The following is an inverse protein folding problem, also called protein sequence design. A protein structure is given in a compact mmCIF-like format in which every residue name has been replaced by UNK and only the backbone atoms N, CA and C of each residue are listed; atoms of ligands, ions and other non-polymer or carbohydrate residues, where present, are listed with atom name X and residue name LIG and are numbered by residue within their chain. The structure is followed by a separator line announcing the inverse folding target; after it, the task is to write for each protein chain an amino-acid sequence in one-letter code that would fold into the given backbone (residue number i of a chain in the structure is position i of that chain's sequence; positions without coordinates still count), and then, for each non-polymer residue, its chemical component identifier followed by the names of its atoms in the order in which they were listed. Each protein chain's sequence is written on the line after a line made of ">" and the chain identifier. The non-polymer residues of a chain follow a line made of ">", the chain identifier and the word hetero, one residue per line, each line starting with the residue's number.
data_IF_265393013838
#
_entry.id   IF_265393013838
#
_cell.length_a   1.000
_cell.length_b   1.000
_cell.length_c   1.000
_cell.angle_alpha   90.00
_cell.angle_beta   90.00
_cell.angle_gamma   90.00
#
_symmetry.space_group_name_H-M   'P 1'
#
loop_
_entity.id
_entity.type
_entity.pdbx_description
1 polymer ?
#
# COMPACT_ATOMS: atom_id res chain seq x y z
N UNK A 1 14.91 -13.31 19.75
CA UNK A 1 15.70 -12.43 19.09
C UNK A 1 15.44 -11.06 19.84
N UNK A 2 16.07 -10.02 20.42
CA UNK A 2 15.49 -8.66 20.92
C UNK A 2 15.25 -7.96 19.69
N UNK A 3 14.39 -6.40 19.61
CA UNK A 3 14.46 -5.62 18.80
C UNK A 3 15.93 -5.31 18.12
N UNK A 4 17.05 -4.71 18.74
CA UNK A 4 17.82 -4.36 18.35
C UNK A 4 18.92 -5.68 17.55
N UNK A 5 18.62 -6.87 18.10
CA UNK A 5 19.63 -8.24 17.56
C UNK A 5 19.02 -8.03 15.81
N UNK A 6 17.37 -8.24 16.25
CA UNK A 6 16.41 -8.54 15.10
C UNK A 6 16.55 -7.05 13.91
N UNK A 7 17.00 -5.45 14.38
CA UNK A 7 17.29 -4.94 13.29
C UNK A 7 18.81 -5.00 12.33
N UNK A 8 19.76 -5.24 13.48
CA UNK A 8 21.13 -5.82 13.03
C UNK A 8 21.13 -6.87 12.36
N UNK A 9 20.42 -8.06 12.24
CA UNK A 9 20.42 -9.11 11.39
C UNK A 9 19.63 -8.72 9.97
N UNK A 10 18.49 -7.73 10.41
CA UNK A 10 17.79 -7.70 8.71
C UNK A 10 18.61 -6.87 8.34
N UNK A 11 19.27 -5.45 8.59
CA UNK A 11 20.62 -4.96 7.79
C UNK A 11 21.37 -5.89 7.24
N UNK A 12 22.14 -6.70 8.17
CA UNK A 12 22.88 -7.64 7.41
C UNK A 12 22.52 -8.02 6.31
N UNK A 13 21.57 -8.75 6.47
CA UNK A 13 21.23 -9.71 5.52
C UNK A 13 20.65 -8.59 4.21
N UNK A 14 19.92 -7.81 4.68
CA UNK A 14 19.38 -6.80 3.49
C UNK A 14 20.70 -6.29 2.39
N UNK A 15 21.96 -5.72 3.68
CA UNK A 15 23.35 -5.31 2.77
C UNK A 15 23.65 -6.58 1.68
N UNK A 16 23.58 -7.73 2.04
CA UNK A 16 24.38 -9.11 1.05
C UNK A 16 22.77 -9.16 0.15
N UNK A 17 21.99 -9.36 0.21
CA UNK A 17 20.99 -9.59 -0.72
C UNK A 17 20.82 -8.25 -1.91
N UNK A 18 21.42 -6.90 -1.29
CA UNK A 18 20.80 -5.67 -2.17
C UNK A 18 22.26 -5.72 -3.07
N UNK A 19 23.45 -6.59 -2.47
CA UNK A 19 24.53 -6.08 -3.43
C UNK A 19 23.88 -7.41 -4.67
N UNK A 20 23.59 -9.24 -3.96
CA UNK A 20 23.59 -9.92 -4.96
C UNK A 20 22.45 -10.00 -6.13
N UNK A 21 21.06 -8.88 -5.58
CA UNK A 21 19.82 -8.84 -6.48
C UNK A 21 20.09 -8.27 -7.68
N UNK A 22 21.45 -7.45 -7.74
CA UNK A 22 22.37 -6.99 -9.11
C UNK A 22 22.55 -8.13 -10.36
N UNK A 23 22.49 -9.16 -9.40
CA UNK A 23 23.31 -10.56 -9.92
C UNK A 23 21.95 -11.05 -11.53
N UNK A 24 20.59 -11.05 -10.73
CA UNK A 24 19.69 -11.16 -11.45
C UNK A 24 19.20 -9.96 -12.53
N UNK A 25 19.55 -10.20 -13.98
CA UNK A 25 19.23 -9.08 -14.95
C UNK A 25 18.03 -8.09 -15.02
N UNK A 26 16.92 -9.04 -14.57
CA UNK A 26 15.85 -8.73 -14.23
C UNK A 26 14.84 -7.33 -13.37
N UNK A 27 15.89 -8.22 -12.25
CA UNK A 27 15.57 -7.38 -10.78
C UNK A 27 16.48 -6.44 -10.89
N UNK A 28 17.83 -6.27 -11.14
CA UNK A 28 18.54 -4.92 -11.62
C UNK A 28 18.25 -4.17 -12.53
N UNK A 29 17.57 -4.40 -13.64
CA UNK A 29 16.93 -4.04 -14.17
C UNK A 29 15.78 -3.06 -14.00
N UNK A 30 14.90 -3.60 -13.01
CA UNK A 30 13.71 -2.83 -12.30
C UNK A 30 13.69 -2.18 -11.14
N UNK A 31 14.94 -2.23 -10.53
CA UNK A 31 15.10 -1.89 -9.81
C UNK A 31 15.88 -0.22 -9.84
N UNK A 32 16.60 -0.42 -11.02
CA UNK A 32 17.35 0.84 -11.52
C UNK A 32 16.54 1.82 -12.10
N UNK A 33 15.44 1.02 -12.83
CA UNK A 33 14.31 2.22 -13.82
C UNK A 33 13.67 2.38 -12.43
N UNK A 34 12.93 1.97 -11.28
CA UNK A 34 12.03 2.46 -10.00
C UNK A 34 12.79 3.42 -9.57
N UNK A 35 14.49 3.45 -9.36
CA UNK A 35 15.16 4.56 -8.68
C UNK A 35 15.00 5.68 -9.84
N UNK A 36 15.50 5.74 -10.96
CA UNK A 36 15.16 6.90 -12.26
C UNK A 36 13.59 7.54 -12.33
N UNK A 37 13.19 6.60 -11.38
CA UNK A 37 11.46 6.82 -11.74
C UNK A 37 11.25 7.70 -10.43
N UNK A 38 12.48 7.52 -9.06
CA UNK A 38 12.18 8.54 -7.92
C UNK A 38 11.78 7.71 -6.60
N UNK A 39 11.95 6.19 -6.83
CA UNK A 39 11.85 5.56 -5.56
C UNK A 39 12.79 4.85 -5.49
N UNK A 40 13.32 5.71 -3.91
CA UNK A 40 14.55 5.50 -3.12
C UNK A 40 15.08 3.88 -3.04
N UNK A 41 16.43 3.50 -2.93
CA UNK A 41 16.69 2.14 -2.59
C UNK A 41 16.02 2.11 -0.60
N UNK A 42 15.85 3.20 -0.23
CA UNK A 42 15.37 3.18 1.59
C UNK A 42 13.86 3.10 1.19
N UNK A 43 13.13 3.34 0.13
CA UNK A 43 11.70 2.77 0.26
C UNK A 43 11.72 1.50 0.29
N UNK A 44 12.90 0.60 -0.66
CA UNK A 44 12.41 -0.86 -1.21
C UNK A 44 12.98 -1.72 0.11
N UNK A 45 13.79 -0.58 0.93
CA UNK A 45 14.13 -1.39 2.51
C UNK A 45 13.24 -1.36 3.31
N UNK A 46 12.46 -0.13 3.91
CA UNK A 46 11.23 0.08 4.38
C UNK A 46 10.07 -1.01 3.81
N UNK A 47 9.87 -0.96 2.32
CA UNK A 47 9.00 -2.12 2.04
C UNK A 47 9.34 -3.30 2.28
N UNK A 48 10.73 -3.91 1.96
CA UNK A 48 11.11 -5.55 3.14
C UNK A 48 10.66 -5.41 4.05
N UNK A 49 11.21 -4.03 5.31
CA UNK A 49 10.74 -4.52 6.77
C UNK A 49 9.68 -4.35 6.70
N UNK A 50 8.61 -3.71 5.91
CA UNK A 50 7.00 -3.63 6.13
C UNK A 50 6.34 -5.16 5.95
N UNK A 51 7.03 -5.63 4.88
CA UNK A 51 6.65 -7.36 4.76
C UNK A 51 7.19 -8.15 5.34
N UNK A 52 8.13 -8.01 6.11
CA UNK A 52 8.69 -8.84 7.30
C UNK A 52 7.80 -8.79 8.48
N UNK A 53 7.46 -7.47 8.57
CA UNK A 53 6.74 -7.29 9.81
C UNK A 53 5.20 -7.94 10.12
N UNK A 54 4.26 -7.85 8.38
CA UNK A 54 3.30 -8.45 7.74
C UNK A 54 3.05 -9.61 7.84
N UNK A 55 1.85 -10.67 8.04
CA UNK A 55 2.17 -11.82 7.67
C UNK A 55 2.21 -11.53 5.87
N UNK A 56 3.14 -12.59 5.39
CA UNK A 56 2.98 -12.72 3.90
C UNK A 56 2.00 -14.21 4.29
N UNK A 57 0.78 -14.41 3.79
CA UNK A 57 0.26 -15.56 3.09
C UNK A 57 1.02 -16.34 2.99
N UNK A 58 1.65 -17.40 3.52
CA UNK A 58 2.21 -18.03 2.65
C UNK A 58 1.81 -19.31 1.65
N UNK A 59 0.47 -19.05 1.83
CA UNK A 59 -0.66 -19.86 1.15
C UNK A 59 -0.50 -19.40 -0.45
N UNK A 60 -1.19 -17.66 -0.03
CA UNK A 60 -0.93 -16.88 -1.40
C UNK A 60 0.13 -16.54 -2.38
N UNK A 61 1.44 -16.52 -1.27
CA UNK A 61 2.65 -16.32 -1.75
C UNK A 61 3.67 -17.64 -2.31
N UNK A 62 3.22 -18.99 -2.06
CA UNK A 62 3.73 -20.52 -2.50
C UNK A 62 2.63 -20.72 -3.51
N UNK A 63 1.75 -20.15 -3.53
CA UNK A 63 0.70 -20.64 -5.25
C UNK A 63 1.48 -19.28 -6.13
N UNK A 64 1.72 -18.15 -5.55
CA UNK A 64 2.10 -17.19 -6.32
C UNK A 64 3.29 -17.39 -6.49
N UNK A 65 4.80 -18.02 -5.85
CA UNK A 65 5.80 -18.51 -6.33
C UNK A 65 5.86 -19.46 -6.93
N UNK A 66 4.89 -20.31 -7.46
CA UNK A 66 4.92 -21.32 -8.38
C UNK A 66 4.43 -20.95 -9.75
N UNK A 67 3.80 -19.60 -9.58
CA UNK A 67 3.20 -18.64 -10.18
C UNK A 67 4.14 -17.70 -10.86
N UNK A 68 5.17 -17.28 -10.26
CA UNK A 68 5.66 -15.78 -10.15
C UNK A 68 7.33 -16.55 -10.35
N UNK A 69 7.74 -18.16 -10.38
CA UNK A 69 8.60 -18.32 -10.97
C UNK A 69 8.70 -18.59 -12.74
N UNK A 70 7.45 -18.48 -13.41
CA UNK A 70 7.81 -18.19 -14.08
C UNK A 70 7.20 -16.18 -14.21
N UNK A 71 8.25 -15.34 -15.13
CA UNK A 71 7.62 -13.91 -15.59
C UNK A 71 5.92 -14.42 -16.12
N UNK A 72 5.54 -13.59 -15.39
CA UNK A 72 3.71 -13.37 -15.87
C UNK A 72 3.91 -13.90 -17.70
N UNK A 73 3.16 -14.15 -18.46
CA UNK A 73 3.96 -14.63 -19.86
C UNK A 73 2.72 -13.57 -20.90
N UNK A 74 1.93 -12.70 -19.61
CA UNK A 74 1.34 -11.12 -20.29
C UNK A 74 1.97 -10.20 -19.86
N UNK A 75 3.47 -10.51 -19.71
CA UNK A 75 4.52 -9.23 -19.08
C UNK A 75 4.97 -8.67 -20.79
N UNK A 76 5.24 -9.91 -21.86
CA UNK A 76 5.38 -9.40 -22.89
C UNK A 76 4.16 -8.83 -23.70
N UNK A 77 2.49 -9.35 -23.71
CA UNK A 77 1.81 -8.40 -24.43
C UNK A 77 1.30 -6.69 -23.44
N UNK A 78 1.75 -7.33 -22.27
CA UNK A 78 1.69 -5.36 -21.43
C UNK A 78 2.82 -4.84 -22.18
N UNK A 79 3.77 -5.16 -22.30
CA UNK A 79 5.50 -4.25 -22.39
C UNK A 79 4.90 -3.98 -23.64
N UNK A 80 4.11 -4.63 -25.24
CA UNK A 80 3.58 -4.21 -26.29
C UNK A 80 3.22 -3.39 -26.05
N UNK A 81 1.81 -3.15 -25.02
CA UNK A 81 0.76 -2.44 -24.89
C UNK A 81 1.52 -0.96 -24.41
N UNK A 82 2.35 -0.87 -23.58
CA UNK A 82 3.18 0.01 -23.19
C UNK A 82 4.05 0.85 -23.94
N UNK A 83 4.80 0.44 -25.22
CA UNK A 83 5.30 0.73 -26.39
C UNK A 83 4.35 1.27 -27.66
N UNK A 84 3.51 0.60 -27.67
CA UNK A 84 2.38 1.38 -28.26
C UNK A 84 1.86 2.55 -28.01
N UNK A 85 1.38 2.91 -26.88
CA UNK A 85 0.94 3.93 -26.03
C UNK A 85 2.41 4.56 -26.14
N UNK A 86 3.41 4.71 -26.06
CA UNK A 86 4.96 5.35 -26.03
C UNK A 86 4.91 5.96 -27.68
N UNK A 87 4.60 5.53 -28.87
CA UNK A 87 4.75 5.86 -30.22
C UNK A 87 3.52 6.23 -30.34
N UNK A 88 2.27 6.28 -29.92
CA UNK A 88 1.07 7.34 -29.27
C UNK A 88 1.46 8.46 -28.93
N UNK A 89 2.36 8.44 -28.04
CA UNK A 89 2.97 10.05 -27.23
C UNK A 89 3.83 10.82 -28.47
N UNK A 90 4.90 9.93 -28.80
CA UNK A 90 5.87 10.40 -30.19
C UNK A 90 4.79 11.04 -31.10
N UNK A 91 3.47 10.36 -31.66
CA UNK A 91 2.72 10.96 -32.72
C UNK A 91 2.22 12.33 -32.63
N UNK A 92 1.84 12.34 -31.32
CA UNK A 92 1.25 13.72 -30.48
C UNK A 92 1.91 14.95 -30.89
N UNK A 93 3.10 14.57 -30.24
CA UNK A 93 4.74 15.36 -29.93
C UNK A 93 4.91 16.00 -31.33
N UNK A 94 5.04 14.69 -32.13
CA UNK A 94 5.25 14.95 -33.42
C UNK A 94 4.46 16.37 -34.72
N UNK A 95 2.96 15.79 -34.12
CA UNK A 95 1.48 16.51 -34.38
C UNK A 95 1.08 18.04 -33.56
N UNK A 96 2.05 18.38 -32.24
CA UNK A 96 2.32 19.23 -31.83
C UNK A 96 3.27 20.44 -32.61
N UNK A 97 4.98 19.76 -33.05
CA UNK A 97 5.87 20.15 -33.53
C UNK A 97 5.39 20.74 -35.41
N UNK A 98 4.41 20.19 -35.83
CA UNK A 98 3.88 20.28 -36.88
C UNK A 98 2.78 21.30 -37.22
N UNK A 99 2.22 21.56 -35.36
CA UNK A 99 0.99 22.71 -35.67
C UNK A 99 1.30 23.90 -36.36
N UNK A 100 0.87 24.52 -37.13
CA UNK A 100 0.84 25.74 -37.63
C UNK A 100 1.49 27.25 -36.75
N UNK A 101 0.65 27.28 -35.77
CA UNK A 101 1.20 28.36 -34.78
C UNK A 101 2.39 27.64 -34.07
N UNK A 102 3.04 27.02 -34.25
CA UNK A 102 4.37 26.98 -33.30
C UNK A 102 5.22 27.18 -34.54
N UNK A 103 6.04 27.95 -34.26
CA UNK A 103 7.11 29.11 -34.77
C UNK A 103 8.38 28.86 -34.04
N UNK A 104 9.27 28.31 -34.63
CA UNK A 104 10.33 27.92 -34.10
C UNK A 104 11.28 29.10 -33.82
N UNK A 105 11.54 30.13 -34.57
CA UNK A 105 12.04 31.68 -34.29
C UNK A 105 11.13 32.06 -33.10
N UNK A 106 10.32 31.80 -32.24
CA UNK A 106 9.81 32.16 -30.91
C UNK A 106 10.31 31.68 -29.99
N UNK A 107 11.14 30.49 -30.22
CA UNK A 107 11.52 29.47 -28.81
C UNK A 107 12.35 30.13 -28.01
N UNK A 108 13.48 31.01 -28.36
CA UNK A 108 14.49 31.51 -27.49
C UNK A 108 13.60 32.86 -26.65
N UNK A 109 12.23 33.38 -26.87
CA UNK A 109 11.43 34.22 -26.34
C UNK A 109 10.20 34.21 -25.72
N UNK A 110 9.94 33.23 -26.38
CA UNK A 110 8.17 32.27 -25.44
C UNK A 110 8.13 31.26 -24.99
N UNK A 111 8.03 31.38 -23.86
CA UNK A 111 8.25 29.96 -22.72
C UNK A 111 7.11 29.05 -22.93
N UNK A 112 6.07 29.32 -24.01
CA UNK A 112 4.98 28.12 -24.37
C UNK A 112 6.42 27.51 -25.51
N UNK A 113 6.53 28.15 -26.42
CA UNK A 113 7.59 27.64 -28.01
C UNK A 113 8.65 27.09 -27.14
N UNK A 114 9.44 27.58 -26.38
CA UNK A 114 10.60 27.05 -25.62
C UNK A 114 10.13 25.57 -24.95
N UNK A 115 8.46 25.39 -24.62
CA UNK A 115 8.22 23.64 -23.86
C UNK A 115 7.82 23.02 -25.05
N UNK A 116 6.92 23.59 -26.48
CA UNK A 116 7.62 22.77 -27.28
C UNK A 116 8.34 22.17 -27.64
N UNK A 117 9.46 23.28 -27.86
CA UNK A 117 11.00 22.81 -28.53
C UNK A 117 11.16 21.40 -27.36
N UNK A 118 10.75 21.43 -26.45
CA UNK A 118 11.61 21.12 -25.18
C UNK A 118 10.69 18.52 -24.96
N UNK A 119 9.90 19.37 -25.87
CA UNK A 119 8.51 18.15 -25.88
C UNK A 119 9.35 17.57 -27.08
N UNK A 120 9.22 18.49 -28.74
CA UNK A 120 10.02 17.29 -29.86
C UNK A 120 10.95 17.23 -29.49
N UNK A 121 11.97 17.59 -29.05
CA UNK A 121 13.05 16.95 -28.31
C UNK A 121 13.02 15.52 -27.79
N UNK A 122 12.42 15.51 -26.73
CA UNK A 122 11.59 14.75 -25.74
C UNK A 122 11.29 13.14 -26.77
N UNK A 123 10.51 13.51 -27.52
CA UNK A 123 9.88 12.85 -28.57
C UNK A 123 10.69 12.11 -29.69
N UNK A 124 12.22 13.41 -29.86
CA UNK A 124 13.04 12.82 -30.76
C UNK A 124 13.79 11.45 -29.80
N UNK A 125 14.76 11.96 -28.68
CA UNK A 125 15.21 11.02 -27.38
C UNK A 125 14.09 9.61 -27.38
N UNK A 126 12.96 9.55 -27.41
CA UNK A 126 12.10 8.61 -27.12
C UNK A 126 12.01 7.34 -28.62
N UNK A 127 11.96 7.96 -29.41
CA UNK A 127 12.07 7.58 -31.21
C UNK A 127 13.36 6.73 -31.44
N UNK A 128 14.39 7.62 -30.80
CA UNK A 128 16.34 7.26 -30.53
C UNK A 128 15.89 5.43 -29.93
N UNK A 129 15.43 5.73 -28.81
CA UNK A 129 15.35 4.75 -27.79
C UNK A 129 14.48 3.81 -28.11
N UNK A 130 13.41 3.47 -28.64
CA UNK A 130 12.46 2.46 -28.91
C UNK A 130 13.23 1.84 -30.08
N UNK A 131 13.99 2.76 -31.23
CA UNK A 131 14.70 1.93 -32.06
C UNK A 131 16.16 1.56 -31.62
N UNK A 132 17.08 1.57 -30.66
CA UNK A 132 17.86 1.30 -30.22
C UNK A 132 18.01 -0.44 -29.77
N UNK A 133 19.32 -0.83 -29.38
CA UNK A 133 19.48 -2.57 -28.84
C UNK A 133 18.79 -1.97 -27.55
N UNK A 134 18.49 -0.97 -27.16
CA UNK A 134 17.69 -1.38 -25.67
C UNK A 134 16.17 -0.32 -24.87
N UNK A 135 14.88 -0.47 -26.32
CA UNK A 135 14.10 0.09 -26.06
C UNK A 135 13.42 0.17 -24.68
N UNK A 136 13.92 -0.35 -23.59
CA UNK A 136 13.33 0.01 -21.96
C UNK A 136 14.08 1.31 -21.99
N UNK A 137 14.77 2.05 -22.18
CA UNK A 137 15.84 3.00 -21.88
C UNK A 137 14.97 4.78 -22.47
N UNK A 138 13.41 4.00 -23.32
CA UNK A 138 11.99 5.03 -23.33
C UNK A 138 11.43 5.30 -21.91
N UNK A 139 11.37 4.35 -21.11
CA UNK A 139 11.03 4.27 -19.90
C UNK A 139 11.44 5.20 -18.59
N UNK A 140 13.02 5.31 -19.34
CA UNK A 140 14.27 6.67 -18.31
C UNK A 140 13.25 8.02 -18.73
N UNK A 141 13.71 7.97 -19.97
CA UNK A 141 12.94 9.11 -20.82
C UNK A 141 11.94 9.69 -20.22
N UNK A 142 10.65 9.30 -20.28
CA UNK A 142 9.30 9.47 -19.71
C UNK A 142 9.46 10.04 -18.33
N UNK A 143 10.60 9.79 -17.74
CA UNK A 143 10.65 10.09 -16.40
C UNK A 143 11.39 11.44 -16.22
N UNK A 144 10.94 12.29 -15.25
CA UNK A 144 10.88 13.71 -14.85
C UNK A 144 11.37 13.85 -13.32
N UNK A 145 11.51 13.27 -12.80
CA UNK A 145 12.17 13.53 -11.64
C UNK A 145 13.15 13.02 -10.63
N UNK A 146 14.14 11.79 -11.97
CA UNK A 146 15.70 11.94 -11.35
C UNK A 146 16.36 12.95 -12.32
N UNK A 147 15.80 13.01 -13.47
CA UNK A 147 16.44 14.13 -14.85
C UNK A 147 15.14 14.75 -15.48
N UNK A 148 14.91 15.81 -16.43
CA UNK A 148 14.49 16.69 -16.74
C UNK A 148 14.26 15.92 -18.18
N UNK A 149 14.26 14.22 -18.64
CA UNK A 149 14.45 13.78 -19.70
C UNK A 149 12.85 14.28 -20.80
N UNK A 150 11.99 14.35 -19.66
CA UNK A 150 10.95 15.09 -20.63
C UNK A 150 10.30 16.05 -19.27
N UNK A 151 9.75 17.12 -20.07
CA UNK A 151 9.09 18.28 -19.67
C UNK A 151 8.05 18.27 -19.06
N UNK A 152 8.00 18.64 -17.62
CA UNK A 152 6.62 18.44 -16.96
C UNK A 152 5.87 19.59 -16.64
N UNK A 153 6.54 20.77 -16.87
CA UNK A 153 5.73 22.13 -16.47
C UNK A 153 4.63 22.27 -16.97
N UNK A 154 3.63 23.10 -16.14
CA UNK A 154 2.25 23.41 -16.95
C UNK A 154 2.61 24.57 -17.52
N UNK A 155 1.84 24.19 -18.87
CA UNK A 155 1.03 25.17 -19.75
C UNK A 155 0.47 26.30 -19.94
N UNK A 156 -0.71 26.16 -18.78
CA UNK A 156 -1.20 27.43 -19.01
C UNK A 156 -1.17 29.17 -18.79
N UNK A 157 -0.01 28.91 -17.73
CA UNK A 157 0.72 30.55 -17.59
C UNK A 157 1.84 30.99 -18.57
N UNK A 158 2.05 30.08 -20.17
CA UNK A 158 3.32 30.29 -20.63
C UNK A 158 3.15 30.70 -21.89
N UNK A 159 3.55 31.52 -22.03
CA UNK A 159 3.61 31.86 -23.44
C UNK A 159 2.54 33.39 -23.67
N UNK A 160 2.72 34.22 -24.75
CA UNK A 160 1.91 35.19 -25.10
C UNK A 160 1.23 35.17 -26.03
N UNK A 161 -0.46 35.60 -26.02
CA UNK A 161 -1.41 35.33 -26.68
C UNK A 161 -1.16 35.46 -28.67
N UNK A 162 -0.60 36.47 -28.42
CA UNK A 162 -0.53 37.73 -30.05
C UNK A 162 0.59 36.74 -30.22
N UNK A 163 1.44 35.64 -30.14
CA UNK A 163 2.68 35.13 -30.39
C UNK A 163 1.99 33.62 -31.18
N UNK A 164 1.07 33.77 -31.00
CA UNK A 164 0.36 32.49 -31.28
C UNK A 164 -1.25 32.44 -32.09
N UNK A 165 -1.45 33.60 -32.78
CA UNK A 165 -2.55 33.46 -33.22
C UNK A 165 -3.83 34.19 -32.81
N UNK A 166 -3.89 34.00 -31.40
CA UNK A 166 -4.73 34.86 -30.38
C UNK A 166 -4.82 33.89 -29.64
N UNK A 167 -5.62 33.81 -28.37
CA UNK A 167 -6.14 33.69 -27.48
C UNK A 167 -6.37 31.66 -27.96
N UNK A 168 -7.44 31.52 -28.53
CA UNK A 168 -8.04 30.37 -28.86
C UNK A 168 -7.14 29.79 -29.72
N UNK A 169 -6.00 29.91 -30.16
CA UNK A 169 -5.16 28.90 -30.95
C UNK A 169 -4.23 28.99 -29.91
N UNK A 170 -3.58 29.33 -29.29
CA UNK A 170 -2.36 29.30 -27.88
C UNK A 170 -3.50 28.39 -26.84
N UNK A 171 -4.80 28.41 -26.74
CA UNK A 171 -5.73 27.92 -25.70
C UNK A 171 -5.58 26.27 -26.40
N UNK A 172 -5.52 25.97 -27.66
CA UNK A 172 -5.58 24.87 -28.31
C UNK A 172 -3.96 24.22 -28.32
N UNK A 173 -3.18 24.65 -28.57
CA UNK A 173 -1.67 24.33 -27.93
C UNK A 173 -1.72 23.71 -26.66
N UNK A 174 -2.67 24.63 -25.53
CA UNK A 174 -1.79 24.42 -24.42
C UNK A 174 -2.79 23.44 -24.05
N UNK A 175 -4.19 22.90 -24.77
CA UNK A 175 -4.74 21.25 -24.45
C UNK A 175 -3.64 20.49 -24.66
N UNK A 176 -3.73 20.09 -26.09
CA UNK A 176 -3.17 19.88 -26.65
C UNK A 176 -1.36 18.82 -25.94
N UNK A 177 -0.66 19.96 -25.34
CA UNK A 177 0.72 19.67 -24.06
C UNK A 177 0.16 18.90 -23.00
N UNK A 178 -1.15 19.40 -22.49
CA UNK A 178 -2.17 18.92 -21.89
C UNK A 178 -2.52 16.93 -22.06
N UNK A 179 -2.75 17.12 -22.90
CA UNK A 179 -3.39 15.49 -23.39
C UNK A 179 -1.92 14.52 -23.44
N UNK A 180 -1.03 15.04 -24.02
CA UNK A 180 0.39 14.25 -23.87
C UNK A 180 0.91 14.34 -22.84
N UNK A 181 0.76 15.51 -22.03
CA UNK A 181 1.38 15.66 -19.96
C UNK A 181 0.57 13.79 -19.46
N UNK A 182 -0.68 14.16 -19.86
CA UNK A 182 -1.64 13.23 -19.19
C UNK A 182 -1.39 11.48 -19.72
N UNK A 183 -1.40 11.47 -20.51
CA UNK A 183 -1.02 10.45 -21.31
C UNK A 183 0.31 9.83 -20.89
N UNK A 184 1.16 10.49 -21.07
CA UNK A 184 2.66 10.47 -20.41
C UNK A 184 2.58 10.21 -18.70
N UNK A 185 2.05 10.88 -18.16
CA UNK A 185 1.76 10.31 -16.80
C UNK A 185 1.02 8.81 -16.22
N UNK A 186 -0.19 8.99 -17.11
CA UNK A 186 -0.77 7.20 -17.36
C UNK A 186 0.42 6.27 -17.67
N UNK A 187 0.73 6.62 -18.44
CA UNK A 187 2.17 5.35 -19.26
C UNK A 187 3.20 5.21 -17.89
N UNK A 188 3.92 6.31 -17.30
CA UNK A 188 4.44 6.18 -15.92
C UNK A 188 3.85 5.39 -14.99
N UNK A 189 2.79 5.42 -14.96
CA UNK A 189 2.03 4.93 -13.90
C UNK A 189 1.75 3.39 -13.77
N UNK A 190 1.61 3.19 -15.01
CA UNK A 190 1.40 1.78 -15.77
C UNK A 190 2.97 1.05 -15.57
N UNK A 191 3.91 1.51 -16.22
CA UNK A 191 5.10 1.02 -15.76
C UNK A 191 5.68 0.99 -14.78
N UNK A 192 5.63 2.24 -13.79
CA UNK A 192 5.63 1.95 -12.20
C UNK A 192 5.21 1.13 -11.58
N UNK A 193 3.94 0.52 -11.62
CA UNK A 193 3.12 -0.49 -11.11
C UNK A 193 4.01 -1.85 -11.51
N UNK A 194 3.78 -2.01 -13.06
CA UNK A 194 4.83 -3.62 -13.22
C UNK A 194 5.81 -3.78 -12.60
N UNK A 195 6.60 -2.46 -12.81
CA UNK A 195 8.11 -2.69 -12.03
C UNK A 195 8.01 -2.87 -10.30
N UNK A 196 7.06 -2.25 -9.54
CA UNK A 196 6.76 -2.48 -8.04
C UNK A 196 6.04 -3.68 -8.28
N UNK A 197 5.53 -4.58 -8.64
CA UNK A 197 5.30 -5.78 -8.60
C UNK A 197 6.36 -7.02 -9.02
N UNK A 198 7.52 -6.41 -10.01
CA UNK A 198 8.68 -7.28 -9.97
C UNK A 198 9.03 -7.39 -9.08
N UNK A 199 9.80 -6.18 -8.10
CA UNK A 199 10.62 -5.64 -7.54
C UNK A 199 9.82 -6.63 -6.04
N UNK A 200 8.28 -6.43 -5.94
CA UNK A 200 7.71 -7.03 -4.78
C UNK A 200 8.02 -8.49 -4.63
N UNK A 201 7.82 -8.95 -5.97
CA UNK A 201 8.60 -10.78 -5.86
C UNK A 201 9.50 -11.11 -5.13
N UNK A 202 10.43 -10.01 -5.72
CA UNK A 202 11.96 -10.44 -5.20
C UNK A 202 12.01 -10.02 -3.89
N UNK A 203 11.10 -9.09 -3.42
CA UNK A 203 11.89 -8.63 -1.79
C UNK A 203 11.10 -9.92 -0.90
N UNK A 204 9.52 -10.10 -1.46
CA UNK A 204 9.31 -11.49 -0.90
C UNK A 204 9.98 -12.65 -0.70
N UNK A 205 10.63 -12.75 -1.84
CA UNK A 205 11.64 -13.83 -1.78
C UNK A 205 12.77 -13.70 -0.82
N UNK A 206 13.33 -12.43 -0.55
CA UNK A 206 14.19 -11.97 0.40
C UNK A 206 13.69 -12.37 1.78
N UNK A 207 12.59 -11.83 2.28
CA UNK A 207 12.38 -11.84 3.36
C UNK A 207 12.31 -13.63 3.91
N UNK A 208 11.51 -14.33 2.90
CA UNK A 208 11.17 -15.71 2.87
C UNK A 208 12.31 -16.55 3.57
N UNK A 209 13.99 -16.01 2.61
CA UNK A 209 15.19 -16.65 3.29
C UNK A 209 15.60 -15.86 4.25
N UNK A 210 15.03 -15.04 4.77
CA UNK A 210 15.66 -14.54 6.41
C UNK A 210 15.04 -15.05 6.81
N UNK A 211 13.51 -14.86 7.18
CA UNK A 211 12.65 -15.87 7.86
C UNK A 211 13.09 -17.62 8.41
N UNK A 212 13.94 -18.31 7.07
CA UNK A 212 14.38 -19.17 7.23
C UNK A 212 15.80 -19.07 7.76
N UNK A 213 16.40 -18.53 7.35
CA UNK A 213 17.94 -18.22 8.03
C UNK A 213 18.03 -18.05 9.61
N UNK A 214 16.34 -17.19 9.94
CA UNK A 214 16.19 -17.20 11.37
C UNK A 214 16.19 -18.78 11.98
N UNK A 215 15.16 -19.02 11.55
CA UNK A 215 14.71 -20.66 11.78
C UNK A 215 15.63 -21.58 11.87
N UNK A 216 16.60 -21.47 11.07
CA UNK A 216 18.04 -22.55 10.65
C UNK A 216 18.45 -22.22 12.12
N UNK A 217 18.90 -20.96 12.06
CA UNK A 217 19.69 -20.27 13.65
C UNK A 217 19.21 -20.14 14.74
N UNK A 218 18.03 -21.27 15.07
CA UNK A 218 17.05 -21.28 16.05
C UNK A 218 16.46 -20.20 16.95
N UNK A 219 16.79 -19.39 15.97
CA UNK A 219 16.08 -17.94 16.01
C UNK A 219 14.48 -17.38 15.92
N UNK A 220 13.70 -16.77 16.30
CA UNK A 220 12.46 -16.28 16.73
C UNK A 220 12.26 -15.43 16.71
N UNK A 221 11.61 -13.81 15.95
CA UNK A 221 11.62 -12.61 16.49
C UNK A 221 9.69 -13.09 17.24
N UNK A 222 9.10 -12.06 17.75
CA UNK A 222 7.82 -11.99 18.05
C UNK A 222 6.74 -11.98 17.19
N UNK A 223 7.18 -11.12 15.60
CA UNK A 223 6.31 -11.42 14.40
C UNK A 223 6.48 -12.57 14.21
N UNK A 224 7.93 -13.68 13.91
CA UNK A 224 8.13 -14.71 13.82
C UNK A 224 6.78 -15.79 14.51
N UNK A 225 6.47 -15.77 15.85
CA UNK A 225 5.76 -16.17 16.37
C UNK A 225 4.20 -16.06 16.05
N UNK A 226 3.50 -15.08 16.24
CA UNK A 226 2.75 -15.02 15.00
C UNK A 226 2.07 -15.12 13.78
N UNK A 227 3.25 -15.44 13.01
CA UNK A 227 3.44 -16.12 11.87
C UNK A 227 3.19 -17.68 11.95
N UNK A 228 4.44 -18.13 13.14
CA UNK A 228 4.15 -19.31 12.97
C UNK A 228 2.41 -20.43 13.76
N UNK A 229 2.03 -19.23 14.50
CA UNK A 229 1.15 -19.55 14.83
C UNK A 229 -0.22 -19.36 14.06
N UNK A 230 -0.26 -18.73 13.20
CA UNK A 230 -1.25 -18.51 12.11
C UNK A 230 -0.86 -19.75 10.64
N UNK A 231 0.32 -19.94 11.05
CA UNK A 231 0.71 -21.15 9.93
C UNK A 231 0.31 -22.64 10.55
N UNK A 232 0.41 -22.72 11.42
CA UNK A 232 -0.26 -23.99 12.01
C UNK A 232 -1.40 -23.95 12.46
N UNK A 233 -2.38 -23.28 12.61
CA UNK A 233 -3.86 -23.20 12.31
C UNK A 233 -4.58 -22.82 10.81
N UNK A 234 -3.24 -22.78 10.17
CA UNK A 234 -3.92 -23.03 8.51
C UNK A 234 -3.65 -24.61 7.89
N UNK A 235 -2.21 -25.06 8.38
CA UNK A 235 -1.92 -25.86 7.54
C UNK A 235 -1.51 -27.67 8.73
N UNK A 236 -2.11 -27.12 9.76
CA UNK A 236 -2.15 -28.47 10.72
C UNK A 236 -3.33 -29.46 10.14
N UNK A 237 -3.81 -30.78 10.48
CA UNK A 237 -4.87 -31.97 10.44
C UNK A 237 -5.76 -31.02 11.27
N UNK A 238 -7.23 -30.85 10.61
CA UNK A 238 -8.22 -30.34 11.27
C UNK A 238 -8.64 -30.65 12.17
N UNK A 239 -8.23 -31.92 12.98
CA UNK A 239 -8.63 -32.82 14.02
C UNK A 239 -7.66 -31.68 15.03
N UNK A 240 -6.79 -31.46 14.93
CA UNK A 240 -5.19 -30.74 15.94
C UNK A 240 -6.01 -29.35 15.92
N UNK A 241 -6.27 -28.52 14.91
CA UNK A 241 -7.19 -27.01 15.29
C UNK A 241 -8.50 -26.81 15.95
N UNK A 242 -9.23 -28.22 15.50
CA UNK A 242 -10.48 -28.81 16.36
C UNK A 242 -10.18 -28.70 18.01
N UNK A 243 -9.01 -29.53 18.40
CA UNK A 243 -8.55 -29.71 19.73
C UNK A 243 -7.99 -28.55 20.07
N UNK A 244 -7.57 -27.56 19.85
CA UNK A 244 -7.01 -25.78 19.92
C UNK A 244 -8.00 -25.39 20.21
N UNK A 245 -9.13 -25.35 19.71
CA UNK A 245 -10.51 -24.75 19.75
C UNK A 245 -11.40 -24.94 20.97
N UNK A 246 -11.88 -26.27 21.09
CA UNK A 246 -12.31 -26.63 22.07
C UNK A 246 -11.64 -26.88 23.41
N UNK A 247 -10.49 -26.27 23.03
CA UNK A 247 -9.99 -25.44 24.44
C UNK A 247 -9.84 -24.43 25.13
N UNK A 248 -10.37 -23.61 24.09
CA UNK A 248 -11.35 -22.29 24.66
C UNK A 248 -13.23 -21.77 24.59
N UNK A 249 -13.69 -22.12 25.62
CA UNK A 249 -14.75 -21.75 25.53
C UNK A 249 -15.17 -20.43 24.87
N UNK A 250 -15.00 -19.29 25.34
CA UNK A 250 -15.16 -17.79 25.17
C UNK A 250 -13.34 -17.27 24.73
N UNK A 251 -13.36 -16.60 23.49
CA UNK A 251 -12.13 -15.71 23.34
C UNK A 251 -12.46 -14.21 23.90
N UNK A 252 -12.06 -13.73 24.16
CA UNK A 252 -11.87 -12.07 24.79
C UNK A 252 -10.32 -11.46 24.25
N UNK A 253 -10.81 -10.06 23.68
CA UNK A 253 -9.32 -9.49 22.71
C UNK A 253 -9.99 -7.70 23.63
N UNK A 254 -8.95 -7.50 24.48
CA UNK A 254 -9.00 -6.20 25.21
C UNK A 254 -8.50 -5.56 24.04
N UNK A 255 -8.29 -3.81 24.29
CA UNK A 255 -7.15 -3.17 23.55
C UNK A 255 -7.39 -3.47 21.86
N UNK A 256 -8.43 -3.61 21.76
CA UNK A 256 -9.08 -4.36 19.82
C UNK A 256 -8.61 -3.26 19.31
N UNK A 257 -8.46 -1.64 19.06
CA UNK A 257 -8.05 -0.79 18.44
C UNK A 257 -6.04 -0.66 18.36
N UNK A 258 -5.94 -1.52 18.65
CA UNK A 258 -4.10 -1.81 18.89
C UNK A 258 -3.95 -2.87 18.31
N UNK A 259 -4.93 -3.97 17.57
CA UNK A 259 -4.86 -5.34 17.26
C UNK A 259 -3.93 -5.09 15.88
N UNK A 260 -3.27 -6.13 15.03
CA UNK A 260 -2.97 -6.19 14.13
C UNK A 260 -3.40 -7.19 12.85
N UNK A 261 -3.44 -7.18 11.70
CA UNK A 261 -4.48 -8.08 10.85
C UNK A 261 -3.89 -9.80 10.87
N UNK A 262 -2.83 -10.01 11.93
CA UNK A 262 -1.99 -10.98 11.60
C UNK A 262 -3.04 -11.82 12.65
N UNK A 263 -2.80 -10.99 14.51
CA UNK A 263 -3.77 -11.13 15.29
C UNK A 263 -5.11 -11.53 15.19
N UNK A 264 -5.81 -10.71 14.55
CA UNK A 264 -7.48 -10.38 14.17
C UNK A 264 -7.42 -12.08 13.24
N UNK A 265 -6.53 -12.31 12.42
CA UNK A 265 -6.73 -13.70 12.21
C UNK A 265 -6.61 -15.00 12.74
N UNK A 266 -5.76 -14.91 13.48
CA UNK A 266 -5.45 -15.88 14.03
C UNK A 266 -6.55 -16.13 15.41
N UNK A 267 -7.28 -14.81 15.58
CA UNK A 267 -8.49 -15.13 17.03
C UNK A 267 -9.68 -15.42 16.43
N UNK A 268 -9.47 -15.18 14.89
CA UNK A 268 -10.82 -15.40 13.95
C UNK A 268 -10.55 -17.62 13.67
N UNK A 269 -9.68 -17.41 13.81
CA UNK A 269 -9.50 -19.23 13.41
C UNK A 269 -9.40 -19.71 14.62
N UNK A 270 -9.08 -19.14 15.87
CA UNK A 270 -9.27 -19.72 16.97
C UNK A 270 -10.87 -20.00 17.37
N UNK A 271 -11.47 -18.62 16.91
CA UNK A 271 -13.39 -19.01 17.15
C UNK A 271 -13.52 -19.88 15.88
N UNK A 272 -13.34 -20.35 14.89
CA UNK A 272 -13.93 -20.81 14.27
C UNK A 272 -14.77 -19.95 13.07
N UNK A 273 -14.97 -18.67 13.11
CA UNK A 273 -16.01 -17.72 12.51
C UNK A 273 -15.63 -17.75 11.05
N UNK A 274 -14.53 -17.87 10.03
CA UNK A 274 -14.73 -18.26 9.14
C UNK A 274 -14.90 -19.68 8.19
N UNK A 275 -14.81 -20.68 8.96
CA UNK A 275 -14.75 -21.77 8.37
C UNK A 275 -16.27 -22.18 7.85
N UNK A 276 -17.22 -21.17 7.83
CA UNK A 276 -18.33 -21.54 6.42
C UNK A 276 -17.97 -21.89 5.29
N UNK A 277 -17.15 -23.09 4.54
CA UNK A 277 -17.41 -23.31 3.58
C UNK A 277 -18.88 -23.78 3.64
N UNK A 278 -19.82 -23.75 2.27
CA UNK A 278 -21.07 -24.33 1.63
C UNK A 278 -20.98 -26.08 1.95
N UNK A 279 -19.55 -26.48 1.74
CA UNK A 279 -19.34 -28.06 1.67
C UNK A 279 -18.71 -28.57 3.04
N UNK A 280 -18.62 -27.54 4.47
CA UNK A 280 -18.38 -27.86 5.57
C UNK A 280 -18.88 -28.89 6.34
N UNK A 281 -19.41 -30.46 5.77
CA UNK A 281 -20.24 -31.08 6.95
C UNK A 281 -19.85 -31.58 8.01
N UNK A 282 -18.93 -30.82 8.30
CA UNK A 282 -18.62 -30.84 10.19
C UNK A 282 -18.90 -29.46 10.78
N UNK A 283 -20.08 -29.32 11.52
CA UNK A 283 -20.51 -28.30 12.36
C UNK A 283 -18.88 -27.87 13.25
N UNK A 284 -18.37 -27.40 13.08
CA UNK A 284 -16.36 -26.77 13.71
C UNK A 284 -17.79 -26.17 14.87
N UNK A 285 -16.94 -26.56 16.32
CA UNK A 285 -17.59 -25.27 17.57
C UNK A 285 -17.43 -24.62 17.31
N UNK A 286 -18.31 -23.37 17.51
CA UNK A 286 -17.81 -22.00 17.51
C UNK A 286 -17.62 -21.58 19.17
N UNK A 287 -16.49 -21.07 19.37
CA UNK A 287 -15.98 -20.00 21.11
C UNK A 287 -16.81 -18.69 20.46
N UNK A 288 -17.58 -18.17 21.25
CA UNK A 288 -18.18 -16.46 21.01
C UNK A 288 -17.02 -15.49 21.35
N UNK A 289 -16.89 -14.75 20.20
CA UNK A 289 -15.70 -13.40 20.39
C UNK A 289 -16.16 -12.46 20.96
N UNK A 290 -15.54 -11.63 21.70
CA UNK A 290 -15.92 -10.55 22.17
C UNK A 290 -14.53 -9.64 21.84
N UNK A 291 -14.65 -8.77 21.73
CA UNK A 291 -13.85 -7.32 21.14
C UNK A 291 -14.40 -6.53 22.01
N UNK A 292 -13.50 -5.99 23.11
CA UNK A 292 -13.10 -4.25 23.85
C UNK A 292 -12.18 -3.73 23.40
N UNK A 293 -12.77 -2.09 23.17
CA UNK A 293 -11.47 -1.39 22.65
C UNK A 293 -12.32 0.34 22.44
N UNK A 294 -11.78 1.05 21.96
CA UNK A 294 -11.59 2.29 22.05
C UNK A 294 -11.06 2.84 20.86
N UNK A 295 -11.38 3.23 19.29
CA UNK A 295 -10.97 3.72 18.13
C UNK A 295 -10.54 5.18 18.43
N UNK A 296 -10.69 5.88 19.46
CA UNK A 296 -10.64 7.05 19.37
C UNK A 296 -8.94 7.02 20.47
N UNK A 297 -8.44 6.06 20.97
CA UNK A 297 -7.65 5.40 21.85
C UNK A 297 -6.68 4.73 20.83
N UNK A 298 -6.68 4.36 19.45
CA UNK A 298 -5.49 3.54 18.80
C UNK A 298 -4.54 5.12 18.60
N UNK A 299 -3.25 4.43 19.38
CA UNK A 299 -1.72 5.46 19.19
C UNK A 299 -1.15 4.34 18.67
N UNK A 300 -0.74 3.14 18.29
CA UNK A 300 0.04 2.26 18.06
C UNK A 300 0.30 2.00 16.70
N UNK A 301 -0.26 2.89 15.85
CA UNK A 301 -0.10 2.58 13.91
C UNK A 301 1.36 2.09 13.91
N UNK A 302 2.02 3.13 14.44
CA UNK A 302 3.69 2.50 13.93
C UNK A 302 4.85 1.44 14.42
N UNK A 303 3.27 0.67 15.32
CA UNK A 303 3.89 -0.77 15.31
C UNK A 303 2.81 -1.66 14.57
N UNK A 304 2.15 -1.15 13.65
CA UNK A 304 1.09 -2.01 12.70
C UNK A 304 -0.55 -2.40 12.97
N UNK A 305 -0.99 -1.57 14.13
CA UNK A 305 -2.23 -1.67 14.49
C UNK A 305 -3.23 -0.90 13.16
N UNK A 306 -3.79 -2.28 12.89
CA UNK A 306 -4.91 -1.65 11.83
C UNK A 306 -6.61 -0.92 12.22
N UNK A 307 -6.80 0.36 12.44
CA UNK A 307 -7.80 0.81 13.15
C UNK A 307 -8.92 0.67 11.75
N UNK A 308 -8.37 0.34 10.56
CA UNK A 308 -9.36 0.37 9.65
C UNK A 308 -10.35 -1.03 10.27
N UNK A 309 -9.04 -1.98 10.24
CA UNK A 309 -9.71 -3.74 10.36
C UNK A 309 -10.85 -3.65 11.65
N UNK A 310 -10.21 -2.75 12.78
CA UNK A 310 -11.25 -2.65 13.76
C UNK A 310 -12.84 -2.00 13.60
N UNK A 311 -12.47 -0.88 12.67
CA UNK A 311 -13.82 -0.46 12.35
C UNK A 311 -14.44 -1.33 11.38
N UNK A 312 -14.56 -1.94 10.70
CA UNK A 312 -15.23 -3.25 9.50
C UNK A 312 -15.56 -4.00 10.36
N UNK A 313 -14.40 -4.70 11.55
CA UNK A 313 -15.58 -5.41 12.41
C UNK A 313 -16.57 -4.62 13.12
N UNK A 314 -16.22 -3.93 13.33
CA UNK A 314 -17.37 -3.11 14.59
C UNK A 314 -18.65 -2.91 13.60
N UNK A 315 -18.87 -2.53 12.29
CA UNK A 315 -19.62 -1.88 11.51
C UNK A 315 -20.27 -2.38 10.64
N UNK A 316 -19.40 -4.72 10.69
CA UNK A 316 -20.21 -5.27 10.45
C UNK A 316 -20.86 -6.24 11.90
N UNK A 317 -20.38 -6.10 13.08
CA UNK A 317 -21.42 -6.41 14.18
C UNK A 317 -22.77 -5.92 14.11
N UNK A 318 -23.73 -7.09 14.43
CA UNK A 318 -24.88 -6.39 14.65
C UNK A 318 -25.18 -5.25 15.85
N UNK A 319 -25.76 -4.63 15.85
CA UNK A 319 -26.35 -3.40 16.25
C UNK A 319 -26.67 -3.72 18.15
N UNK A 320 -27.47 -5.17 18.12
CA UNK A 320 -28.04 -6.00 19.36
C UNK A 320 -26.93 -6.61 20.08
N UNK A 321 -25.64 -6.78 19.15
CA UNK A 321 -24.15 -7.70 19.78
C UNK A 321 -23.08 -6.54 19.79
N UNK A 322 -23.53 -4.97 20.08
CA UNK A 322 -22.66 -3.63 20.33
C UNK A 322 -22.88 -3.19 21.64
N UNK A 323 -22.37 -3.03 22.30
CA UNK A 323 -22.59 -2.54 23.66
C UNK A 323 -21.70 -0.89 23.93
N UNK A 324 -21.99 0.37 23.93
CA UNK A 324 -21.58 1.03 23.83
C UNK A 324 -21.19 2.03 25.14
N UNK A 325 -20.35 1.55 26.19
CA UNK A 325 -19.95 2.37 27.34
C UNK A 325 -19.54 3.45 27.16
N UNK A 326 -20.94 4.20 27.65
CA UNK A 326 -20.66 6.01 27.74
C UNK A 326 -20.54 6.47 28.98
N UNK A 327 -20.46 5.48 30.16
CA UNK A 327 -20.49 5.93 31.53
C UNK A 327 -18.84 5.92 31.76
N UNK A 328 -18.42 7.14 32.17
CA UNK A 328 -16.77 7.34 32.78
C UNK A 328 -16.93 7.24 34.88
N UNK A 329 -16.20 6.35 35.38
CA UNK A 329 -16.14 6.06 36.34
C UNK A 329 -14.70 5.97 37.07
N UNK A 330 -13.94 6.96 35.97
CA UNK A 330 -11.69 6.69 36.86
C UNK A 330 -11.94 8.35 36.75
N UNK A 331 -12.73 9.77 36.04
CA UNK A 331 -12.17 11.01 36.08
C UNK A 331 -13.52 11.53 36.94
N UNK A 332 -13.24 13.17 37.74
CA UNK A 332 -14.12 13.85 37.61
C UNK A 332 -14.89 14.87 36.88
N UNK A 333 -15.81 15.52 36.99
CA UNK A 333 -16.56 16.42 35.97
C UNK A 333 -16.41 17.03 34.79
N UNK A 334 -15.09 18.40 35.86
CA UNK A 334 -14.23 18.69 35.17
C UNK A 334 -13.03 18.16 34.24
N UNK A 335 -12.72 17.05 34.29
CA UNK A 335 -12.19 16.57 33.33
C UNK A 335 -12.82 16.01 32.13
N UNK A 336 -14.17 15.69 32.28
CA UNK A 336 -14.95 14.82 31.52
C UNK A 336 -15.40 16.16 30.80
N UNK A 337 -16.01 17.06 31.32
CA UNK A 337 -16.63 17.91 30.15
C UNK A 337 -14.98 18.87 29.65
N UNK A 338 -14.43 18.87 30.25
CA UNK A 338 -12.91 19.52 29.28
C UNK A 338 -12.92 18.66 28.23
N UNK A 339 -12.50 17.29 28.09
CA UNK A 339 -12.32 16.35 27.02
C UNK A 339 -13.31 16.43 26.21
N UNK A 340 -14.80 16.36 26.70
CA UNK A 340 -15.95 16.38 25.49
C UNK A 340 -15.69 17.77 25.10
N UNK A 341 -15.50 19.06 25.36
CA UNK A 341 -15.89 19.90 24.91
C UNK A 341 -14.37 20.69 23.83
N UNK A 342 -13.31 20.04 24.05
CA UNK A 342 -12.03 20.03 23.44
C UNK A 342 -12.10 19.12 22.01
N UNK A 343 -12.92 18.08 22.35
CA UNK A 343 -12.52 16.74 21.22
C UNK A 343 -14.01 16.52 20.77
N UNK A 344 -14.88 17.25 20.97
CA UNK A 344 -16.32 16.93 19.76
C UNK A 344 -15.90 16.99 18.49
N UNK A 345 -15.56 17.89 17.78
CA UNK A 345 -15.50 17.82 16.19
C UNK A 345 -14.33 16.70 15.83
N UNK A 346 -13.59 16.36 17.08
CA UNK A 346 -12.58 15.54 16.49
C UNK A 346 -12.85 14.19 16.30
N UNK A 347 -13.82 13.98 17.43
CA UNK A 347 -14.16 12.33 17.99
C UNK A 347 -15.52 12.40 16.37
N UNK A 348 -16.07 12.77 15.90
CA UNK A 348 -16.91 12.99 14.93
C UNK A 348 -16.35 12.84 13.76
N UNK A 349 -15.33 12.79 13.37
CA UNK A 349 -14.08 12.53 12.42
C UNK A 349 -13.17 11.37 12.54
N UNK A 350 -13.07 11.35 13.35
CA UNK A 350 -11.99 9.63 13.38
C UNK A 350 -12.90 8.71 13.87
N UNK A 351 -14.31 8.16 14.17
CA UNK A 351 -14.67 7.22 14.68
C UNK A 351 -15.28 6.09 13.27
N UNK A 352 -15.95 7.64 12.38
CA UNK A 352 -16.79 6.89 11.32
C UNK A 352 -18.19 6.08 11.91
N UNK A 353 -18.29 6.06 13.16
CA UNK A 353 -19.17 5.80 14.35
C UNK A 353 -20.06 7.09 14.77
N UNK A 354 -21.15 6.46 15.29
CA UNK A 354 -21.65 8.58 15.83
C UNK A 354 -20.98 8.01 17.62
N UNK A 355 -20.69 9.45 17.80
CA UNK A 355 -19.79 9.92 18.61
C UNK A 355 -20.98 10.37 19.48
N UNK A 356 -20.70 8.86 20.91
CA UNK A 356 -21.78 9.28 22.21
C UNK A 356 -20.65 9.97 23.28
N UNK A 357 -21.14 10.86 23.61
CA UNK A 357 -20.33 12.03 24.94
C UNK A 357 -20.21 11.08 25.64
N UNK A 358 -18.87 11.25 26.60
CA UNK A 358 -18.81 10.64 27.78
C UNK A 358 -19.91 11.47 29.18
N UNK A 359 -20.38 10.44 29.37
CA UNK A 359 -21.39 10.59 30.57
C UNK A 359 -20.68 10.18 32.33
N UNK A 360 -20.85 11.37 32.92
CA UNK A 360 -20.25 10.56 34.62
C UNK A 360 -21.46 9.46 34.92
N UNK A 361 -20.42 8.99 35.99
CA UNK A 361 -21.56 8.26 36.81
C UNK A 361 -22.17 8.76 37.71
N UNK A 362 -23.45 8.94 38.09
CA UNK A 362 -24.17 9.25 38.79
C UNK A 362 -24.20 8.68 40.26
N UNK A 363 -23.46 9.58 41.21
CA UNK A 363 -23.40 9.00 42.66
C UNK A 363 -24.19 7.68 43.41
N UNK A 364 -25.17 8.18 42.82
CA UNK A 364 -26.67 7.71 43.03
C UNK A 364 -27.11 5.64 42.37
N UNK A 365 -26.62 5.82 41.43
CA UNK A 365 -26.75 4.51 40.52
C UNK A 365 -25.74 3.36 41.08
N UNK A 366 -25.97 2.87 42.84
CA UNK A 366 -25.37 1.95 43.38
C UNK A 366 -26.70 0.49 42.98
N UNK A 367 -27.29 0.08 42.23
CA UNK A 367 -28.14 -1.03 41.93
C UNK A 367 -27.49 -2.17 41.20
N UNK A 368 -26.50 -2.62 41.70
CA UNK A 368 -26.00 -4.03 41.01
C UNK A 368 -26.99 -4.97 41.58
N UNK A 369 -28.45 -5.00 41.34
CA UNK A 369 -28.97 -6.24 40.74
C UNK A 369 -28.72 -7.17 39.83
N UNK A 370 -28.55 -8.17 39.79
CA UNK A 370 -27.74 -9.21 39.11
C UNK A 370 -29.11 -9.11 37.93
N UNK A 371 -28.45 -9.09 36.53
CA UNK A 371 -29.24 -9.36 35.42
C UNK A 371 -29.31 -10.93 35.39
N UNK A 372 -30.38 -11.53 35.60
CA UNK A 372 -31.11 -12.35 35.32
C UNK A 372 -30.98 -13.15 34.62
N UNK A 373 -30.02 -13.96 34.12
CA UNK A 373 -30.22 -14.58 32.93
C UNK A 373 -30.45 -16.75 33.26
#
# INVERSE_FOLDING_TARGET
>A
MDEVEEALFFQREWDSFFVDVFGDPVAATSISLLVELGIKPSDLFEMARSIDNKVLDPGDYRHKKETLSAPDTNYQEEVVDVFDEIHGIIEEIDALGANPQYQYALADQDALAQLVSSLVDAGARLREALSSSEPSLAFLYLSSRVAPYFPTAKPGNKGKAANWGGAPQKNAVVEMIREIQDRRQGVVEKITEALCENVFSVLCGFVIELRLARRRGGKITFGDQLNLCLELLRDAPPQLVCEIRNSYSVIMVDEFQDTDPVQLEIVKRLSGTFERSIDAQEKTPLAPLFFVGDPRQSIYRFRGADLDGYLLVARSTSAESRVDLNVNFRSNEEIVNWVNDSFEDYFAITSGLPASPLHLCDSEATDMSPLAY
#
